data_IF_374981559629
#
_entry.id   IF_374981559629
#
_cell.length_a   1.000
_cell.length_b   1.000
_cell.length_c   1.000
_cell.angle_alpha   90.00
_cell.angle_beta   90.00
_cell.angle_gamma   90.00
#
_symmetry.space_group_name_H-M   'P 1'
#
loop_
_entity.id
_entity.type
_entity.pdbx_description
1 polymer ?
#
# COMPACT_ATOMS: atom_id res chain seq x y z
N UNK A 1 -40.15 -32.22 -0.19
CA UNK A 1 -38.64 -33.14 -0.12
C UNK A 1 -37.85 -32.57 -1.55
N UNK A 2 -38.41 -31.27 -2.05
CA UNK A 2 -37.69 -30.97 -3.17
C UNK A 2 -36.74 -29.55 -2.92
N UNK A 3 -36.98 -28.82 -1.71
CA UNK A 3 -36.65 -27.50 -0.80
C UNK A 3 -35.60 -27.50 -0.43
N UNK A 4 -34.96 -29.15 0.32
CA UNK A 4 -33.93 -29.73 1.43
C UNK A 4 -32.71 -29.82 0.70
N UNK A 5 -32.99 -30.05 -0.79
CA UNK A 5 -32.05 -30.31 -1.68
C UNK A 5 -30.79 -29.59 -2.22
N UNK A 6 -31.80 -28.31 -2.01
CA UNK A 6 -31.25 -26.82 -2.69
C UNK A 6 -30.30 -25.86 -1.75
N UNK A 7 -30.75 -26.25 -0.31
CA UNK A 7 -29.69 -25.89 0.90
C UNK A 7 -28.68 -26.66 0.99
N UNK A 8 -28.63 -27.44 0.94
CA UNK A 8 -27.16 -28.40 1.03
C UNK A 8 -25.96 -28.48 0.17
N UNK A 9 -26.77 -28.11 -1.28
CA UNK A 9 -25.44 -27.75 -2.70
C UNK A 9 -24.91 -25.99 -2.48
N UNK A 10 -25.90 -25.30 -1.97
CA UNK A 10 -25.17 -23.84 -1.71
C UNK A 10 -23.87 -23.90 -0.13
N UNK A 11 -23.79 -24.91 0.51
CA UNK A 11 -23.18 -24.89 1.47
C UNK A 11 -22.68 -25.96 1.09
N UNK A 12 -22.41 -27.06 -0.01
CA UNK A 12 -20.93 -27.17 -0.34
C UNK A 12 -20.22 -26.15 -1.16
N UNK A 13 -20.99 -25.76 -1.68
CA UNK A 13 -19.75 -24.50 -2.63
C UNK A 13 -19.42 -23.40 -1.91
N UNK A 14 -19.37 -23.28 -1.10
CA UNK A 14 -19.17 -22.30 0.30
C UNK A 14 -17.60 -22.85 0.96
N UNK A 15 -17.96 -23.82 0.89
CA UNK A 15 -16.67 -24.76 1.90
C UNK A 15 -15.60 -24.90 0.75
N UNK A 16 -15.73 -25.00 -0.44
CA UNK A 16 -15.24 -25.45 -1.54
C UNK A 16 -13.97 -24.14 -1.86
N UNK A 17 -14.43 -23.13 -1.18
CA UNK A 17 -13.63 -21.66 -2.00
C UNK A 17 -12.69 -21.28 -0.61
N UNK A 18 -13.24 -22.25 0.84
CA UNK A 18 -12.06 -21.86 2.07
C UNK A 18 -10.84 -22.78 1.67
N UNK A 19 -11.17 -23.80 1.38
CA UNK A 19 -10.10 -25.13 1.07
C UNK A 19 -9.21 -24.76 -0.28
N UNK A 20 -9.74 -23.64 -1.06
CA UNK A 20 -8.38 -23.31 -2.20
C UNK A 20 -7.54 -22.37 -2.03
N UNK A 21 -7.89 -21.80 -1.23
CA UNK A 21 -6.43 -20.59 -0.38
C UNK A 21 -5.25 -21.28 0.48
N UNK A 22 -5.40 -22.54 0.32
CA UNK A 22 -3.93 -23.16 1.14
C UNK A 22 -3.14 -23.55 -0.70
N UNK A 23 -3.09 -22.02 -1.13
CA UNK A 23 -1.67 -22.55 -2.00
C UNK A 23 -0.96 -23.71 -1.47
N UNK A 24 -0.62 -24.37 -1.90
CA UNK A 24 0.97 -25.36 -1.72
C UNK A 24 1.55 -24.59 -1.87
N UNK A 25 2.10 -23.82 -0.67
CA UNK A 25 4.14 -23.42 -1.00
C UNK A 25 4.97 -24.08 -1.39
N UNK A 26 4.94 -23.78 -3.22
CA UNK A 26 6.13 -25.00 -3.67
C UNK A 26 7.22 -23.58 -2.42
N UNK A 27 7.95 -24.56 -1.59
CA UNK A 27 8.93 -24.25 -1.44
C UNK A 27 10.13 -24.15 -2.54
N UNK A 28 10.08 -22.70 -3.23
CA UNK A 28 11.11 -22.76 -4.59
C UNK A 28 12.04 -23.07 -3.95
N UNK A 29 12.83 -22.88 -2.70
CA UNK A 29 14.25 -22.58 -1.94
C UNK A 29 14.28 -23.74 -0.53
N UNK A 30 15.18 -24.64 -1.42
CA UNK A 30 16.08 -25.67 -0.38
C UNK A 30 17.26 -24.85 0.39
N UNK A 31 17.38 -25.19 1.65
CA UNK A 31 18.40 -24.43 2.48
C UNK A 31 19.93 -24.49 2.07
N UNK A 32 19.82 -25.09 0.81
CA UNK A 32 21.11 -25.59 0.30
C UNK A 32 21.64 -25.25 -0.88
N UNK A 33 20.76 -24.34 -1.77
CA UNK A 33 20.58 -23.61 -2.71
C UNK A 33 21.12 -21.94 -2.55
N UNK A 34 21.53 -21.35 -3.81
CA UNK A 34 21.89 -19.54 -3.67
C UNK A 34 20.23 -19.24 -3.92
N UNK A 35 20.31 -18.23 -2.69
CA UNK A 35 18.90 -17.96 -2.95
C UNK A 35 18.42 -16.94 -4.18
N UNK A 36 17.40 -17.11 -4.62
CA UNK A 36 17.34 -17.33 -5.99
C UNK A 36 15.31 -16.07 -6.06
N UNK A 37 15.20 -15.34 -6.84
CA UNK A 37 14.08 -14.37 -6.61
C UNK A 37 13.71 -14.13 -8.03
N UNK A 38 12.65 -14.25 -8.46
CA UNK A 38 12.34 -13.36 -9.35
C UNK A 38 11.53 -11.87 -9.25
N UNK A 39 12.23 -10.76 -9.68
CA UNK A 39 11.94 -9.73 -9.28
C UNK A 39 10.32 -9.61 -10.14
N UNK A 40 10.14 -8.18 -9.70
CA UNK A 40 8.77 -7.17 -10.48
C UNK A 40 8.90 -7.24 -12.21
N UNK A 41 10.45 -6.95 -12.60
CA UNK A 41 11.00 -6.78 -13.80
C UNK A 41 10.84 -8.04 -14.62
N UNK A 42 10.64 -9.69 -14.39
CA UNK A 42 10.57 -11.07 -14.32
C UNK A 42 12.15 -11.44 -14.58
N UNK A 43 13.37 -10.74 -13.75
CA UNK A 43 14.49 -10.65 -13.57
C UNK A 43 15.15 -12.18 -12.77
N UNK A 44 15.70 -12.84 -12.99
CA UNK A 44 16.25 -13.66 -12.01
C UNK A 44 16.97 -13.25 -11.71
N UNK A 45 17.51 -13.29 -10.24
CA UNK A 45 18.82 -12.66 -9.21
C UNK A 45 19.03 -13.69 -8.19
N UNK A 46 20.28 -13.84 -7.93
CA UNK A 46 20.83 -14.85 -7.30
C UNK A 46 22.06 -14.29 -6.04
N UNK A 47 21.58 -14.67 -4.69
CA UNK A 47 22.18 -13.96 -4.07
C UNK A 47 22.80 -15.49 -3.21
N UNK A 48 24.05 -15.57 -3.08
CA UNK A 48 24.86 -16.61 -2.16
C UNK A 48 24.39 -16.62 -0.59
N UNK A 49 24.18 -15.42 0.28
CA UNK A 49 23.34 -15.41 1.55
C UNK A 49 22.34 -14.41 1.67
N UNK A 50 21.81 -14.15 2.56
CA UNK A 50 20.88 -13.00 2.42
C UNK A 50 21.19 -11.59 2.42
N UNK A 51 20.99 -10.26 2.23
CA UNK A 51 21.44 -9.36 1.62
C UNK A 51 21.54 -8.84 3.12
N UNK A 52 22.60 -8.09 3.60
CA UNK A 52 23.05 -7.63 4.85
C UNK A 52 22.98 -5.49 4.73
N UNK A 53 23.17 -5.17 3.52
CA UNK A 53 23.19 -4.08 3.19
C UNK A 53 22.49 -3.46 1.66
N UNK A 54 21.42 -2.48 1.93
CA UNK A 54 20.57 -2.12 0.92
C UNK A 54 20.36 -0.99 0.43
N UNK A 55 20.76 0.03 -0.65
CA UNK A 55 20.43 1.58 -1.00
C UNK A 55 19.02 1.32 -1.33
N UNK A 56 17.84 2.17 -1.61
CA UNK A 56 16.88 2.88 -1.61
C UNK A 56 16.67 4.17 -2.54
N UNK A 57 15.85 3.80 -3.50
CA UNK A 57 15.42 5.29 -4.39
C UNK A 57 13.81 4.94 -3.89
N UNK A 58 13.23 6.03 -4.06
CA UNK A 58 11.80 5.54 -3.17
C UNK A 58 11.45 5.69 -2.41
N UNK A 59 12.45 5.81 -1.35
CA UNK A 59 12.09 5.20 -0.23
C UNK A 59 10.92 4.85 0.97
N UNK A 60 10.31 6.28 0.58
CA UNK A 60 8.98 6.49 0.73
C UNK A 60 8.03 4.75 0.25
N UNK A 61 8.30 4.92 -0.58
CA UNK A 61 7.49 3.28 -1.01
C UNK A 61 8.21 2.09 -0.94
N UNK A 62 9.33 1.93 -0.95
CA UNK A 62 10.43 0.97 -0.40
C UNK A 62 10.67 0.20 1.19
N UNK A 63 11.05 1.65 2.01
CA UNK A 63 11.42 1.65 3.17
C UNK A 63 10.63 0.92 4.29
N UNK A 64 8.98 1.07 4.38
CA UNK A 64 7.82 0.80 4.97
C UNK A 64 8.26 -0.83 4.98
N UNK A 65 8.49 -1.56 3.87
CA UNK A 65 8.96 -3.06 3.75
C UNK A 65 10.18 -3.65 4.40
N UNK A 66 10.75 -2.57 4.30
CA UNK A 66 12.37 -3.14 5.13
C UNK A 66 12.28 -2.39 6.83
N UNK A 67 11.41 -2.19 6.94
CA UNK A 67 11.02 -1.97 8.47
C UNK A 67 9.88 -3.20 9.11
N UNK A 68 8.97 -3.34 8.25
CA UNK A 68 8.05 -4.47 8.69
C UNK A 68 8.73 -5.70 8.44
N UNK A 69 9.85 -6.42 8.00
CA UNK A 69 10.73 -7.41 7.67
C UNK A 69 11.56 -6.95 8.89
N UNK A 70 11.90 -5.66 9.61
CA UNK A 70 12.93 -5.67 10.72
C UNK A 70 14.22 -5.48 10.37
N UNK A 71 14.38 -5.40 8.94
CA UNK A 71 15.80 -5.16 8.23
C UNK A 71 16.09 -3.11 7.96
N UNK A 72 15.37 -2.76 8.74
CA UNK A 72 15.38 -1.16 8.40
C UNK A 72 16.90 -0.63 8.78
N UNK A 73 17.44 -1.34 9.58
CA UNK A 73 18.92 -0.69 9.97
C UNK A 73 20.21 -0.99 8.92
N UNK A 74 19.86 -2.12 8.09
CA UNK A 74 20.71 -2.50 6.75
C UNK A 74 20.29 -1.30 5.64
N UNK A 75 19.49 -0.28 6.11
CA UNK A 75 19.51 0.64 4.94
C UNK A 75 20.52 1.26 4.90
N UNK A 76 21.78 1.32 4.08
CA UNK A 76 22.51 2.11 3.69
C UNK A 76 22.69 3.23 3.15
N UNK A 77 21.72 2.96 2.26
CA UNK A 77 21.57 4.86 1.49
C UNK A 77 19.87 5.00 1.05
N UNK A 78 18.95 6.12 1.77
CA UNK A 78 17.75 6.62 1.11
C UNK A 78 17.53 7.85 0.65
N UNK A 79 16.74 8.10 -0.12
CA UNK A 79 16.07 9.51 -0.10
C UNK A 79 14.94 10.38 0.52
N UNK A 80 14.43 9.29 1.56
CA UNK A 80 13.32 9.86 2.09
C UNK A 80 13.58 9.54 3.69
N UNK A 81 13.57 10.87 4.60
CA UNK A 81 14.02 10.61 5.68
C UNK A 81 13.20 11.43 6.56
N UNK A 82 11.91 11.60 6.26
CA UNK A 82 11.02 12.46 7.31
C UNK A 82 10.13 11.36 7.82
N UNK A 83 9.12 11.73 8.46
CA UNK A 83 7.82 10.85 9.10
C UNK A 83 8.41 9.47 9.84
N UNK A 84 7.43 8.41 9.35
CA UNK A 84 7.86 7.12 9.38
C UNK A 84 9.74 7.04 9.74
N UNK A 85 10.54 7.25 8.87
CA UNK A 85 11.66 7.36 8.42
C UNK A 85 12.56 8.09 9.60
N UNK A 86 11.93 8.62 10.29
CA UNK A 86 12.61 9.00 11.20
C UNK A 86 12.30 8.42 12.72
N UNK A 87 11.48 7.54 12.57
CA UNK A 87 11.14 6.95 13.81
C UNK A 87 12.13 5.56 13.65
N UNK A 88 11.87 5.01 12.24
CA UNK A 88 12.13 3.73 12.09
C UNK A 88 14.36 3.99 12.11
N UNK A 89 14.64 4.75 11.71
CA UNK A 89 16.23 4.63 12.03
C UNK A 89 16.46 5.43 12.40
N UNK A 90 17.35 5.79 13.31
CA UNK A 90 18.09 6.54 14.57
C UNK A 90 19.30 7.16 13.72
N UNK A 91 18.77 8.44 13.45
CA UNK A 91 20.18 9.40 12.70
C UNK A 91 20.16 9.19 11.39
N UNK A 92 19.11 8.83 10.78
CA UNK A 92 18.54 8.82 9.14
C UNK A 92 18.85 10.07 8.65
N UNK A 93 19.29 11.02 9.40
CA UNK A 93 19.90 12.44 8.32
C UNK A 93 21.33 11.84 8.10
N UNK A 94 21.92 11.31 8.90
CA UNK A 94 23.48 10.71 8.18
C UNK A 94 23.41 9.64 7.38
N UNK A 95 22.30 9.27 6.71
CA UNK A 95 22.48 8.03 5.78
C UNK A 95 22.42 9.22 4.44
N UNK A 96 23.31 8.55 3.30
CA UNK A 96 23.43 9.25 2.36
C UNK A 96 22.46 8.78 1.30
N UNK A 97 21.90 9.57 0.37
CA UNK A 97 21.43 9.64 -0.59
C UNK A 97 22.22 9.53 -1.86
N UNK A 98 21.45 8.39 -2.82
CA UNK A 98 22.33 7.84 -4.07
C UNK A 98 21.12 8.18 -5.02
N UNK A 99 20.39 9.08 -4.64
CA UNK A 99 19.58 9.84 -6.23
C UNK A 99 18.08 10.02 -5.50
N UNK A 100 17.32 10.24 -6.15
CA UNK A 100 15.67 10.53 -6.07
C UNK A 100 15.39 9.88 -7.32
N UNK A 101 14.98 10.84 -8.10
CA UNK A 101 14.52 10.58 -9.37
C UNK A 101 15.22 9.89 -10.27
N UNK A 102 16.53 10.44 -10.02
CA UNK A 102 17.70 9.32 -10.42
C UNK A 102 18.78 9.20 -9.72
N UNK A 103 19.02 7.97 -10.79
CA UNK A 103 20.27 7.26 -9.80
C UNK A 103 21.53 7.98 -9.67
N UNK A 104 22.31 8.10 -8.73
CA UNK A 104 23.60 8.49 -8.62
C UNK A 104 24.52 7.48 -9.01
N UNK A 105 25.14 6.55 -9.98
CA UNK A 105 25.84 5.79 -10.16
C UNK A 105 27.12 5.70 -9.27
N UNK A 106 27.78 6.98 -9.13
CA UNK A 106 28.53 7.00 -8.68
C UNK A 106 28.77 7.01 -6.71
N UNK A 107 27.88 7.70 -6.58
CA UNK A 107 27.46 7.42 -4.83
C UNK A 107 27.17 5.82 -4.61
N UNK A 108 26.12 5.43 -5.33
CA UNK A 108 26.08 4.32 -5.25
C UNK A 108 27.07 2.88 -5.49
N UNK A 109 28.18 3.21 -6.12
CA UNK A 109 29.16 2.41 -5.99
C UNK A 109 29.83 2.46 -5.38
N UNK A 110 30.38 3.35 -4.67
CA UNK A 110 31.29 3.83 -3.23
C UNK A 110 30.77 3.81 -2.05
N UNK A 111 29.31 3.37 -1.94
CA UNK A 111 29.02 2.65 -1.08
C UNK A 111 28.84 0.71 -1.04
N UNK A 112 28.70 0.43 -2.52
CA UNK A 112 29.11 -0.85 -2.74
C UNK A 112 27.84 -2.15 -2.05
N UNK A 113 26.44 -1.48 -1.78
CA UNK A 113 25.60 -2.37 -1.22
C UNK A 113 25.08 -3.45 -1.64
N UNK A 114 24.74 -4.83 -1.16
CA UNK A 114 24.88 -5.89 -1.48
C UNK A 114 23.54 -5.68 -2.61
N UNK A 115 22.31 -5.40 -2.27
CA UNK A 115 21.25 -5.12 -3.07
C UNK A 115 20.59 -3.56 -3.11
N UNK A 116 20.41 -2.95 -4.26
CA UNK A 116 19.39 -1.68 -4.82
C UNK A 116 18.28 -1.92 -5.07
N UNK A 117 17.27 -1.37 -4.43
CA UNK A 117 15.97 -1.85 -4.47
C UNK A 117 15.71 -0.23 -4.85
N UNK A 118 14.42 -0.58 -6.05
CA UNK A 118 13.43 0.68 -6.48
C UNK A 118 12.43 0.70 -6.82
N UNK A 119 10.89 0.92 -6.50
CA UNK A 119 9.94 1.02 -6.47
C UNK A 119 9.13 0.45 -7.42
N UNK A 120 9.72 0.45 -8.79
CA UNK A 120 9.24 0.48 -9.87
C UNK A 120 10.52 -0.61 -10.60
N UNK A 121 9.12 -1.45 -11.31
CA UNK A 121 9.54 -2.77 -11.64
C UNK A 121 10.57 -3.33 -13.50
N UNK A 122 9.99 -2.11 -14.24
CA UNK A 122 11.23 -1.87 -15.60
C UNK A 122 12.11 -0.11 -15.87
N UNK A 123 12.87 0.14 -14.21
CA UNK A 123 13.58 1.68 -14.40
C UNK A 123 14.55 1.23 -14.79
N UNK A 124 15.31 2.57 -15.75
CA UNK A 124 16.33 2.61 -15.64
C UNK A 124 17.59 2.39 -14.72
N UNK A 125 17.16 2.57 -13.71
CA UNK A 125 17.50 3.06 -12.73
C UNK A 125 18.14 1.31 -11.95
N UNK A 126 17.39 0.48 -12.32
CA UNK A 126 17.72 -0.96 -12.32
C UNK A 126 18.83 -1.20 -12.96
N UNK A 127 18.73 -0.85 -13.60
CA UNK A 127 20.19 -1.37 -15.03
C UNK A 127 21.47 -0.74 -14.81
N UNK A 128 21.02 0.43 -14.45
CA UNK A 128 22.01 1.56 -14.37
C UNK A 128 23.11 1.03 -12.83
N UNK A 129 22.22 0.44 -12.28
CA UNK A 129 22.91 -0.54 -10.78
C UNK A 129 23.48 -1.47 -11.16
N UNK A 130 22.75 -2.59 -11.67
CA UNK A 130 23.59 -3.32 -12.82
C UNK A 130 24.74 -3.56 -13.35
N UNK A 131 25.30 -2.40 -14.21
CA UNK A 131 26.38 -1.64 -15.14
C UNK A 131 27.25 -1.24 -14.27
N UNK A 132 27.09 -1.16 -12.57
CA UNK A 132 28.41 -0.18 -11.72
C UNK A 132 28.72 -2.11 -11.12
N UNK A 133 28.09 -2.54 -11.57
CA UNK A 133 27.74 -4.47 -10.55
C UNK A 133 27.25 -4.43 -9.35
N UNK A 134 26.43 -3.64 -9.25
CA UNK A 134 25.58 -3.86 -7.73
C UNK A 134 24.18 -4.34 -8.23
N UNK A 135 23.53 -5.69 -7.09
CA UNK A 135 22.43 -6.31 -7.86
C UNK A 135 21.20 -5.08 -7.37
N UNK A 136 20.29 -5.30 -8.21
CA UNK A 136 19.12 -4.33 -8.48
C UNK A 136 18.12 -5.10 -8.34
N UNK A 137 16.75 -4.92 -7.55
CA UNK A 137 15.64 -5.49 -7.48
C UNK A 137 14.39 -4.57 -8.23
N UNK A 138 13.16 -4.99 -8.40
CA UNK A 138 12.56 -3.80 -9.09
C UNK A 138 11.27 -4.64 -7.93
N UNK A 139 10.59 -3.59 -7.36
CA UNK A 139 9.30 -4.40 -6.69
C UNK A 139 8.26 -3.98 -7.39
N UNK A 140 6.60 -4.73 -6.91
CA UNK A 140 5.57 -3.94 -7.61
C UNK A 140 4.77 -3.46 -6.56
N UNK A 141 4.28 -2.16 -6.81
CA UNK A 141 3.48 -1.80 -6.08
C UNK A 141 1.98 -1.49 -5.92
N UNK A 142 1.03 -1.56 -7.19
CA UNK A 142 0.04 -1.38 -7.34
C UNK A 142 -0.87 -2.20 -6.77
N UNK A 143 -0.92 -3.66 -6.13
CA UNK A 143 -2.03 -3.64 -5.55
C UNK A 143 -1.86 -4.56 -4.04
N UNK A 144 -3.23 -4.44 -3.52
CA UNK A 144 -2.81 -5.42 -2.24
C UNK A 144 -2.25 -6.80 -1.83
N UNK A 145 -2.49 -7.39 -3.71
CA UNK A 145 -1.68 -8.59 -3.24
C UNK A 145 -0.27 -8.47 -4.05
N UNK A 146 0.32 -7.22 -4.05
CA UNK A 146 1.54 -7.01 -4.95
C UNK A 146 2.40 -6.68 -3.44
N UNK A 147 1.18 -5.83 -2.75
CA UNK A 147 2.13 -6.01 -1.19
C UNK A 147 2.56 -7.10 -0.49
N UNK A 148 1.52 -8.49 -0.42
CA UNK A 148 2.20 -9.39 0.38
C UNK A 148 3.06 -10.00 -0.76
N UNK A 149 3.24 -10.13 -2.07
CA UNK A 149 4.41 -11.06 -2.57
C UNK A 149 5.08 -9.89 -2.46
N UNK A 150 5.36 -8.75 -2.15
CA UNK A 150 6.68 -8.21 -2.06
C UNK A 150 7.40 -7.95 -0.44
N UNK A 151 6.21 -8.56 0.35
CA UNK A 151 7.31 -8.66 1.26
C UNK A 151 7.86 -10.06 2.01
N UNK A 152 7.29 -11.28 1.30
CA UNK A 152 7.96 -12.39 0.74
C UNK A 152 8.92 -12.45 0.01
N UNK A 153 9.07 -11.90 -1.35
CA UNK A 153 10.15 -11.69 -2.24
C UNK A 153 11.22 -10.87 -1.28
N UNK A 154 10.98 -9.64 -0.40
CA UNK A 154 12.25 -9.52 0.54
C UNK A 154 12.77 -10.39 1.54
N UNK A 155 11.65 -10.59 2.37
CA UNK A 155 11.80 -11.88 3.52
C UNK A 155 13.03 -13.02 2.80
N UNK A 156 12.61 -13.20 1.52
CA UNK A 156 13.68 -14.21 0.73
C UNK A 156 15.11 -13.76 0.85
N UNK A 157 15.20 -12.39 0.10
CA UNK A 157 15.84 -11.43 0.06
C UNK A 157 16.77 -11.17 1.31
N UNK A 158 16.33 -11.14 2.42
CA UNK A 158 16.92 -10.65 3.58
C UNK A 158 16.70 -11.80 4.65
N UNK A 159 16.29 -13.33 4.51
CA UNK A 159 16.59 -14.28 5.10
C UNK A 159 15.57 -14.51 6.58
N UNK A 160 14.41 -13.42 6.35
CA UNK A 160 13.34 -12.63 6.67
C UNK A 160 12.12 -13.72 6.81
N UNK A 161 11.73 -14.65 6.48
CA UNK A 161 10.77 -15.50 5.68
C UNK A 161 9.21 -15.75 6.82
N UNK A 162 9.83 -16.32 8.29
CA UNK A 162 9.06 -16.15 9.20
C UNK A 162 8.20 -14.80 9.55
N UNK A 163 9.09 -13.89 9.69
CA UNK A 163 9.04 -12.06 9.37
C UNK A 163 7.65 -12.07 8.70
N UNK A 164 8.15 -12.03 7.50
CA UNK A 164 7.12 -11.74 6.42
C UNK A 164 5.98 -12.74 6.17
N UNK A 165 5.77 -13.94 6.45
CA UNK A 165 4.58 -14.64 6.88
C UNK A 165 3.88 -14.21 8.30
N UNK A 166 4.75 -13.37 9.29
CA UNK A 166 3.49 -12.97 10.40
C UNK A 166 3.55 -12.04 9.54
N UNK A 167 3.91 -10.41 9.40
CA UNK A 167 3.52 -9.47 8.84
C UNK A 167 1.97 -9.45 7.64
N UNK A 168 2.32 -10.29 7.12
CA UNK A 168 1.46 -10.69 6.11
C UNK A 168 0.24 -11.43 6.21
N UNK A 169 0.57 -12.46 7.73
CA UNK A 169 -0.84 -12.90 7.98
C UNK A 169 -1.79 -11.52 9.23
N UNK A 170 -1.03 -10.54 9.67
CA UNK A 170 -1.38 -9.58 10.20
C UNK A 170 -2.45 -8.57 9.71
N UNK A 171 -1.53 -8.20 7.99
CA UNK A 171 -2.50 -7.45 7.17
C UNK A 171 -3.76 -8.58 6.96
N UNK A 172 -3.79 -9.73 6.55
CA UNK A 172 -5.07 -10.26 6.46
C UNK A 172 -5.42 -10.58 7.60
N UNK A 173 -5.45 -10.37 8.76
CA UNK A 173 -5.94 -10.36 10.06
C UNK A 173 -6.88 -8.90 9.81
N UNK A 174 -6.46 -8.00 9.68
CA UNK A 174 -7.15 -6.61 9.61
C UNK A 174 -8.09 -6.28 8.47
N UNK A 175 -8.12 -7.45 6.92
CA UNK A 175 -8.32 -7.45 5.67
C UNK A 175 -9.93 -8.39 6.04
N UNK A 176 -9.88 -9.53 6.87
CA UNK A 176 -11.11 -9.56 7.86
C UNK A 176 -11.59 -9.20 8.58
N UNK A 177 -11.38 -8.25 9.27
CA UNK A 177 -11.73 -7.61 9.97
C UNK A 177 -13.27 -6.53 9.00
N UNK A 178 -12.48 -5.72 7.64
CA UNK A 178 -13.44 -5.27 6.82
C UNK A 178 -14.36 -5.83 5.92
N UNK A 179 -13.66 -7.69 5.85
CA UNK A 179 -14.62 -8.22 5.05
C UNK A 179 -16.14 -9.18 5.93
N UNK A 180 -15.98 -9.02 6.92
CA UNK A 180 -16.83 -9.40 8.07
C UNK A 180 -17.68 -8.47 8.22
N UNK A 181 -17.42 -7.44 8.91
CA UNK A 181 -18.38 -5.94 8.72
C UNK A 181 -19.19 -5.56 7.61
N UNK A 182 -18.20 -5.67 6.17
CA UNK A 182 -19.45 -4.96 5.09
C UNK A 182 -20.12 -6.27 4.47
N UNK A 183 -19.66 -7.23 5.10
CA UNK A 183 -20.22 -8.95 4.59
C UNK A 183 -21.72 -8.61 3.86
N UNK A 184 -22.58 -7.67 4.64
CA UNK A 184 -24.28 -7.67 4.66
C UNK A 184 -24.59 -6.88 3.57
N UNK A 185 -23.66 -5.82 3.33
CA UNK A 185 -23.65 -4.40 2.20
C UNK A 185 -23.86 -5.43 0.95
N UNK A 186 -24.91 -4.81 0.50
CA UNK A 186 -25.06 -5.47 -0.95
C UNK A 186 -24.60 -4.54 -1.99
N UNK A 187 -24.36 -5.17 -3.04
CA UNK A 187 -23.81 -4.52 -4.17
C UNK A 187 -24.48 -2.82 -4.45
N UNK A 188 -25.97 -2.81 -4.68
CA UNK A 188 -26.60 -1.84 -4.92
C UNK A 188 -26.72 -0.43 -3.80
N UNK A 189 -25.98 -1.40 -2.42
CA UNK A 189 -25.90 -0.31 -1.20
C UNK A 189 -24.19 0.37 -1.12
N UNK A 190 -23.05 0.19 -2.09
CA UNK A 190 -22.06 0.51 -1.76
C UNK A 190 -22.36 2.16 -2.45
N UNK A 191 -21.56 2.70 -1.49
CA UNK A 191 -21.56 4.12 -1.71
C UNK A 191 -20.58 4.34 -2.93
N UNK A 192 -20.91 5.62 -4.07
CA UNK A 192 -19.84 5.97 -4.77
C UNK A 192 -18.82 7.13 -4.49
N UNK A 193 -17.50 6.31 -4.17
CA UNK A 193 -16.26 7.00 -3.67
C UNK A 193 -15.59 7.80 -4.78
N UNK A 194 -14.85 8.76 -4.29
CA UNK A 194 -13.73 9.40 -5.52
C UNK A 194 -12.81 9.47 -4.63
N UNK A 195 -11.45 9.06 -4.64
CA UNK A 195 -10.15 9.71 -4.36
C UNK A 195 -9.30 10.67 -4.67
N UNK A 196 -8.87 11.95 -4.37
CA UNK A 196 -8.24 12.82 -5.03
C UNK A 196 -6.95 12.93 -4.99
N UNK A 197 -6.24 13.00 -5.48
CA UNK A 197 -4.44 12.86 -5.48
C UNK A 197 -4.01 14.17 -5.53
N UNK A 198 -4.50 14.93 -6.26
CA UNK A 198 -3.73 16.45 -6.22
C UNK A 198 -5.29 17.85 -6.25
N UNK A 199 -4.84 18.79 -6.36
CA UNK A 199 -5.48 19.72 -6.75
C UNK A 199 -6.86 19.87 -7.72
N UNK A 200 -5.86 19.67 -9.02
CA UNK A 200 -6.81 19.62 -9.83
C UNK A 200 -7.43 18.36 -10.47
N UNK A 201 -7.62 18.01 -9.62
CA UNK A 201 -8.25 16.56 -9.39
C UNK A 201 -8.28 15.60 -10.46
N UNK A 202 -6.42 15.40 -10.13
CA UNK A 202 -5.66 13.79 -10.53
C UNK A 202 -6.25 12.73 -10.43
N UNK A 203 -7.09 11.85 -11.46
CA UNK A 203 -7.39 10.14 -11.45
C UNK A 203 -5.93 9.56 -11.43
N UNK A 204 -6.03 8.76 -10.55
CA UNK A 204 -5.05 7.74 -10.89
C UNK A 204 -5.35 6.81 -12.30
N UNK A 205 -4.69 6.12 -12.68
CA UNK A 205 -4.45 5.15 -14.10
C UNK A 205 -3.73 4.04 -12.87
N UNK A 206 -3.98 3.21 -13.92
CA UNK A 206 -3.81 1.43 -14.48
C UNK A 206 -2.53 1.45 -12.80
N UNK A 207 -1.38 2.59 -13.00
CA UNK A 207 -0.34 2.73 -11.86
C UNK A 207 -0.87 2.73 -10.64
N UNK A 208 -1.98 3.00 -10.53
CA UNK A 208 -2.41 3.43 -8.88
C UNK A 208 -3.34 2.66 -8.73
N UNK A 209 -3.21 1.24 -9.39
CA UNK A 209 -4.59 0.14 -8.85
C UNK A 209 -5.01 0.17 -7.09
N UNK A 210 -3.88 0.11 -6.63
CA UNK A 210 -4.05 0.42 -5.09
C UNK A 210 -5.07 1.16 -4.29
N UNK A 211 -5.26 2.11 -5.22
CA UNK A 211 -6.24 2.88 -4.88
C UNK A 211 -7.57 2.64 -5.14
N UNK A 212 -7.74 2.26 -6.38
CA UNK A 212 -8.84 1.22 -6.59
C UNK A 212 -9.37 0.43 -6.00
N UNK A 213 -8.18 -0.54 -5.25
CA UNK A 213 -8.83 -1.73 -4.56
C UNK A 213 -8.64 -1.59 -3.13
N UNK A 214 -8.68 -0.22 -2.81
CA UNK A 214 -8.91 0.44 -1.35
C UNK A 214 -10.06 0.85 -1.50
N UNK A 215 -10.94 1.33 -2.73
CA UNK A 215 -12.26 1.80 -2.71
C UNK A 215 -13.09 0.28 -2.10
N UNK A 216 -12.91 -0.93 -3.24
CA UNK A 216 -13.52 -1.85 -3.56
C UNK A 216 -12.89 -3.05 -2.51
N UNK A 217 -12.05 -2.43 -1.71
CA UNK A 217 -11.63 -3.37 -0.14
C UNK A 217 -12.68 -2.80 0.83
N UNK A 218 -12.67 -1.66 0.80
CA UNK A 218 -13.21 -0.46 2.06
C UNK A 218 -15.27 -0.80 1.79
N UNK A 219 -15.43 -1.12 0.86
CA UNK A 219 -16.93 -1.55 -0.07
C UNK A 219 -17.80 -0.50 -0.48
N UNK A 220 -16.49 0.43 -0.99
CA UNK A 220 -17.12 1.55 -2.23
C UNK A 220 -17.22 1.36 -3.00
N UNK A 221 -17.47 1.77 -4.00
CA UNK A 221 -17.36 1.64 -5.91
C UNK A 221 -16.57 3.02 -6.42
N UNK A 222 -15.36 2.79 -7.18
CA UNK A 222 -15.20 4.05 -7.85
C UNK A 222 -16.02 4.73 -8.78
N UNK A 223 -15.99 6.13 -8.88
CA UNK A 223 -16.67 6.97 -9.71
C UNK A 223 -15.79 7.36 -10.93
N UNK A 224 -15.12 6.88 -11.32
CA UNK A 224 -13.94 6.59 -12.07
C UNK A 224 -14.14 5.68 -12.86
N UNK A 225 -14.61 5.76 -14.59
CA UNK A 225 -14.25 5.14 -15.77
C UNK A 225 -13.43 4.11 -15.74
N UNK A 226 -13.52 2.86 -15.88
CA UNK A 226 -12.65 1.84 -16.28
C UNK A 226 -11.74 1.84 -17.01
N UNK A 227 -12.45 2.67 -18.32
CA UNK A 227 -11.63 3.47 -19.61
C UNK A 227 -10.68 4.68 -19.57
N UNK A 228 -11.08 5.53 -18.34
CA UNK A 228 -10.32 6.61 -19.03
C UNK A 228 -8.84 6.78 -18.41
N UNK A 229 -8.32 5.62 -18.52
CA UNK A 229 -7.51 5.48 -17.82
C UNK A 229 -6.18 4.84 -18.58
N UNK A 230 -7.04 4.66 -19.75
CA UNK A 230 -5.53 3.62 -20.95
C UNK A 230 -4.48 4.27 -21.21
N UNK A 231 -3.54 4.03 -20.56
CA UNK A 231 -1.85 4.18 -20.96
C UNK A 231 -1.36 5.29 -20.79
N UNK A 232 -1.84 6.09 -19.46
CA UNK A 232 -1.77 7.28 -18.51
C UNK A 232 -1.60 6.86 -17.36
N UNK A 233 -0.47 7.30 -16.58
CA UNK A 233 -0.46 7.20 -14.86
C UNK A 233 -1.28 8.44 -14.12
N UNK A 234 -1.61 9.21 -14.78
CA UNK A 234 -2.22 10.15 -14.19
C UNK A 234 -3.05 10.96 -14.91
N UNK A 235 -5.05 10.73 -14.86
CA UNK A 235 -5.41 11.88 -15.57
C UNK A 235 -6.04 12.59 -14.58
N UNK A 236 -6.01 14.22 -15.38
CA UNK A 236 -6.06 15.41 -15.18
C UNK A 236 -7.67 15.65 -15.34
N UNK A 237 -8.63 15.39 -14.48
CA UNK A 237 -10.12 15.55 -14.69
C UNK A 237 -10.38 17.04 -14.04
N UNK A 238 -11.35 17.89 -14.50
CA UNK A 238 -11.39 18.93 -14.43
C UNK A 238 -12.71 18.78 -13.45
N UNK A 239 -12.83 20.12 -12.60
CA UNK A 239 -14.18 20.04 -11.19
C UNK A 239 -15.06 19.53 -12.30
N UNK A 240 -15.71 19.87 -13.31
CA UNK A 240 -17.04 19.68 -13.95
C UNK A 240 -17.09 18.21 -14.39
N UNK A 241 -16.07 17.84 -14.12
CA UNK A 241 -16.22 16.02 -14.48
C UNK A 241 -16.27 15.50 -13.44
N UNK A 242 -15.77 16.01 -12.35
CA UNK A 242 -15.57 15.33 -10.96
C UNK A 242 -17.12 15.72 -10.77
N UNK A 243 -17.87 17.00 -10.85
CA UNK A 243 -19.46 17.15 -10.47
C UNK A 243 -20.16 16.42 -11.61
N UNK A 244 -19.71 16.01 -12.18
CA UNK A 244 -20.52 15.13 -13.08
C UNK A 244 -20.58 13.61 -13.01
N UNK A 245 -19.59 13.12 -12.17
CA UNK A 245 -19.40 11.65 -11.11
C UNK A 245 -20.32 11.86 -10.16
N UNK A 246 -20.40 12.86 -9.10
CA UNK A 246 -20.89 13.20 -8.50
C UNK A 246 -20.99 12.59 -7.26
N UNK A 247 -20.17 11.88 -6.53
CA UNK A 247 -19.51 10.77 -5.75
C UNK A 247 -20.03 11.34 -4.06
N UNK A 248 -20.61 10.07 -3.74
CA UNK A 248 -21.10 10.41 -2.72
C UNK A 248 -19.93 10.66 -1.30
N UNK A 249 -18.85 10.45 -1.30
CA UNK A 249 -17.88 10.41 -0.54
C UNK A 249 -16.20 10.67 -1.54
N UNK A 250 -16.21 11.69 -0.61
CA UNK A 250 -14.16 12.45 -1.08
C UNK A 250 -13.63 12.43 -0.55
N UNK A 251 -12.71 11.66 -0.33
CA UNK A 251 -11.03 11.07 -0.12
C UNK A 251 -9.79 11.96 -0.54
N UNK A 252 -9.46 12.51 0.14
CA UNK A 252 -8.11 13.62 0.15
C UNK A 252 -6.84 12.76 0.28
N UNK A 253 -5.99 12.22 -1.31
CA UNK A 253 -4.72 11.53 -0.87
C UNK A 253 -3.90 12.52 -0.76
N UNK A 254 -3.25 13.87 0.07
CA UNK A 254 -2.78 14.64 0.03
C UNK A 254 -1.76 14.41 0.64
N UNK A 255 -0.29 13.25 -0.34
CA UNK A 255 0.79 13.13 -0.02
C UNK A 255 1.46 14.84 0.12
N UNK A 256 1.46 15.61 -0.44
CA UNK A 256 2.13 16.82 -0.55
C UNK A 256 0.96 17.89 -0.07
N UNK A 257 0.08 17.79 1.06
CA UNK A 257 -0.04 18.73 1.60
C UNK A 257 -0.76 19.64 1.10
N UNK A 258 -1.61 19.81 0.32
CA UNK A 258 -2.01 20.85 -1.03
C UNK A 258 -3.52 20.94 -0.71
N UNK A 259 -4.23 20.21 -0.01
CA UNK A 259 -5.49 20.41 0.37
C UNK A 259 -5.83 19.23 1.62
N UNK A 260 -6.52 20.17 2.22
CA UNK A 260 -7.40 19.96 3.61
C UNK A 260 -9.42 19.61 3.03
N UNK A 261 -9.25 18.78 3.59
CA UNK A 261 -10.57 18.49 3.97
C UNK A 261 -11.82 19.86 4.27
N UNK A 262 -11.10 20.33 5.23
CA UNK A 262 -11.72 21.48 5.86
C UNK A 262 -11.82 22.92 4.93
N UNK A 263 -10.63 22.52 4.28
CA UNK A 263 -11.17 23.30 2.92
C UNK A 263 -11.92 23.49 1.51
N UNK A 264 -11.52 22.00 1.48
CA UNK A 264 -12.94 21.37 0.22
C UNK A 264 -14.10 21.85 0.81
N UNK A 265 -14.30 21.95 2.41
CA UNK A 265 -15.86 21.61 3.11
C UNK A 265 -16.09 23.53 3.05
N UNK A 266 -15.41 24.20 3.19
CA UNK A 266 -15.51 25.55 3.18
C UNK A 266 -15.38 26.30 1.81
N UNK A 267 -15.21 25.59 0.64
CA UNK A 267 -14.91 26.64 -0.57
C UNK A 267 -16.68 26.46 -1.21
N UNK A 268 -16.60 27.55 -1.49
CA UNK A 268 -17.79 27.52 -2.47
C UNK A 268 -17.63 26.77 -3.51
N UNK A 269 -16.88 26.72 -4.41
CA UNK A 269 -16.62 26.19 -5.66
C UNK A 269 -16.85 24.59 -5.51
N UNK A 270 -17.28 24.09 -4.53
CA UNK A 270 -17.14 22.74 -4.33
C UNK A 270 -18.98 22.32 -3.64
N UNK A 271 -19.40 23.54 -2.94
CA UNK A 271 -20.95 23.34 -2.46
C UNK A 271 -21.91 23.23 -3.34
N UNK A 272 -21.72 22.27 -4.04
CA UNK A 272 -22.69 21.82 -4.88
C UNK A 272 -22.45 20.48 -5.35
N UNK A 273 -21.71 19.81 -5.11
CA UNK A 273 -21.29 18.44 -4.75
C UNK A 273 -22.02 17.95 -3.65
N UNK A 274 -22.79 16.18 -3.79
CA UNK A 274 -23.59 15.44 -2.34
C UNK A 274 -22.12 15.24 -1.74
N UNK A 275 -21.33 14.94 -1.89
CA UNK A 275 -20.55 14.59 -0.67
C UNK A 275 -19.98 15.96 0.22
N UNK A 276 -19.78 17.05 -0.98
CA UNK A 276 -19.45 18.34 0.17
C UNK A 276 -20.84 18.91 1.03
N UNK A 277 -21.75 18.68 0.24
CA UNK A 277 -23.15 18.79 0.89
C UNK A 277 -23.15 18.04 2.32
N UNK A 278 -22.84 16.59 2.69
CA UNK A 278 -23.00 15.69 3.53
C UNK A 278 -22.29 15.96 4.00
N UNK A 279 -20.62 16.69 3.91
CA UNK A 279 -19.77 16.44 4.60
C UNK A 279 -18.91 15.09 4.83
N UNK A 280 -19.11 14.81 3.70
CA UNK A 280 -18.50 13.81 3.29
C UNK A 280 -17.08 13.39 2.62
N UNK A 281 -16.32 14.07 3.11
CA UNK A 281 -15.08 14.45 2.55
C UNK A 281 -13.75 14.36 3.75
N UNK A 282 -13.41 13.66 3.41
CA UNK A 282 -11.88 13.01 4.31
C UNK A 282 -10.37 12.89 4.15
N UNK A 283 -9.64 13.04 4.46
CA UNK A 283 -7.80 13.03 4.07
C UNK A 283 -7.86 11.58 4.71
N UNK A 284 -6.62 11.15 3.75
CA UNK A 284 -6.33 9.56 4.15
C UNK A 284 -5.21 10.16 4.90
N UNK A 285 -4.69 9.53 6.08
CA UNK A 285 -3.73 9.81 6.73
C UNK A 285 -2.42 9.53 5.68
N UNK A 286 -1.79 10.65 5.93
CA UNK A 286 -0.24 10.62 5.14
C UNK A 286 0.74 10.88 5.18
N UNK A 287 0.69 11.99 6.05
CA UNK A 287 2.01 13.01 6.58
C UNK A 287 3.26 11.81 7.52
N UNK A 288 2.93 10.91 8.19
CA UNK A 288 3.55 10.57 9.26
C UNK A 288 4.34 9.28 8.31
N UNK A 289 2.69 8.12 8.12
CA UNK A 289 2.57 7.12 6.83
C UNK A 289 1.64 6.93 6.01
N UNK A 290 2.38 7.08 4.47
CA UNK A 290 1.28 6.92 3.27
C UNK A 290 0.57 6.00 3.54
N UNK A 291 -0.63 5.95 3.84
CA UNK A 291 -1.65 4.99 3.90
C UNK A 291 -2.33 4.67 2.78
N UNK A 292 -2.12 5.70 1.78
CA UNK A 292 -2.80 5.33 0.89
C UNK A 292 -1.76 5.23 -0.49
N UNK A 293 -0.72 4.64 -0.29
CA UNK A 293 0.29 4.20 -1.10
C UNK A 293 0.57 2.38 -0.67
N UNK A 294 0.75 1.61 -1.83
CA UNK A 294 1.11 0.62 -1.57
C UNK A 294 2.45 -0.17 -0.84
N UNK A 295 2.14 -0.25 0.72
CA UNK A 295 2.82 0.11 1.67
C UNK A 295 2.09 -1.17 2.49
N UNK A 296 3.21 -2.02 3.36
CA UNK A 296 2.03 -2.67 4.30
C UNK A 296 0.82 -2.26 5.35
N UNK A 297 1.24 -0.39 5.07
CA UNK A 297 0.19 -0.28 5.86
C UNK A 297 -1.09 0.54 5.28
N UNK A 298 -1.10 0.16 4.07
CA UNK A 298 -1.83 0.34 3.31
C UNK A 298 -3.83 -0.24 3.70
N UNK A 299 -3.77 -1.34 4.23
CA UNK A 299 -4.61 -2.00 5.11
C UNK A 299 -4.79 -0.81 5.77
N UNK A 300 -4.41 -0.04 6.80
CA UNK A 300 -4.76 0.65 7.63
C UNK A 300 -5.68 2.13 6.77
N UNK A 301 -5.17 2.33 5.66
CA UNK A 301 -6.08 3.05 4.80
C UNK A 301 -7.54 2.89 4.20
N UNK A 302 -7.55 1.58 3.58
CA UNK A 302 -8.61 0.40 3.91
C UNK A 302 -9.89 0.83 4.92
N UNK A 303 -9.70 0.17 5.89
CA UNK A 303 -9.89 0.16 7.35
C UNK A 303 -10.72 1.11 7.55
N UNK A 304 -9.50 2.38 7.81
CA UNK A 304 -9.92 4.02 7.89
C UNK A 304 -11.26 4.17 6.30
N UNK A 305 -10.77 3.94 5.58
CA UNK A 305 -12.05 4.04 4.19
C UNK A 305 -13.44 3.56 5.34
N UNK A 306 -13.29 2.21 4.95
CA UNK A 306 -14.69 1.40 5.38
C UNK A 306 -15.28 1.96 6.68
N UNK A 307 -14.42 2.53 7.74
CA UNK A 307 -14.74 2.88 8.90
C UNK A 307 -15.41 4.13 8.22
N UNK A 308 -15.38 4.84 7.60
CA UNK A 308 -16.18 6.51 6.94
C UNK A 308 -17.27 6.02 6.15
N UNK A 309 -16.68 5.08 5.17
CA UNK A 309 -17.92 4.49 4.56
C UNK A 309 -19.85 3.73 5.59
N UNK A 310 -19.38 3.40 5.97
CA UNK A 310 -20.31 2.49 7.07
C UNK A 310 -19.72 2.13 8.88
N UNK A 311 -19.84 3.94 9.52
CA UNK A 311 -19.44 4.05 10.68
C UNK A 311 -20.66 3.26 11.74
N UNK A 312 -21.97 3.00 11.55
CA UNK A 312 -22.27 2.18 11.95
C UNK A 312 -22.37 0.41 11.65
N UNK A 313 -21.29 0.11 11.20
CA UNK A 313 -20.79 -0.93 10.71
C UNK A 313 -19.74 -1.73 12.33
N UNK A 314 -19.11 -0.60 12.34
CA UNK A 314 -17.91 -0.89 12.92
C UNK A 314 -17.72 -0.43 14.42
N UNK A 315 -19.14 0.06 15.46
CA UNK A 315 -19.39 0.36 16.71
C UNK A 315 -18.19 -0.49 17.67
N UNK A 316 -18.28 -1.72 17.29
CA UNK A 316 -17.53 -2.21 17.95
C UNK A 316 -15.83 -2.41 17.99
N UNK A 317 -15.77 -1.95 17.09
CA UNK A 317 -14.13 -1.70 16.76
C UNK A 317 -13.60 -0.43 17.37
N UNK A 318 -12.39 -0.32 18.27
CA UNK A 318 -11.43 0.55 18.33
C UNK A 318 -10.14 0.44 17.47
N UNK A 319 -10.60 1.44 16.39
CA UNK A 319 -9.78 2.11 15.75
C UNK A 319 -8.21 2.19 15.72
N UNK A 320 -8.50 3.32 17.17
CA UNK A 320 -7.27 3.79 17.10
C UNK A 320 -6.20 2.96 18.04
N UNK A 321 -6.75 1.86 18.64
CA UNK A 321 -5.61 0.40 19.18
C UNK A 321 -5.21 -0.27 17.66
N UNK A 322 -6.28 -0.48 17.16
CA UNK A 322 -5.80 -1.28 16.00
C UNK A 322 -4.74 -0.65 15.48
N UNK A 323 -4.47 0.35 15.10
CA UNK A 323 -3.91 1.45 14.23
C UNK A 323 -1.87 1.65 15.52
N UNK A 324 -2.24 1.69 16.74
CA UNK A 324 -1.05 1.28 17.34
C UNK A 324 -0.91 -0.10 17.63
N UNK A 325 -1.14 -0.72 17.59
CA UNK A 325 -1.38 -2.31 17.73
C UNK A 325 -0.47 -2.50 16.28
N UNK A 326 -0.72 -2.30 15.13
CA UNK A 326 -0.45 -2.30 13.98
C UNK A 326 1.16 -2.17 13.69
N UNK A 327 1.29 -0.91 14.08
CA UNK A 327 2.74 -0.01 14.34
C UNK A 327 3.41 -0.88 14.88
N UNK A 328 3.34 -0.94 16.30
CA UNK A 328 3.73 -1.93 17.24
C UNK A 328 4.56 -3.16 16.78
N UNK A 329 3.51 -3.86 15.80
CA UNK A 329 3.52 -5.58 15.50
C UNK A 329 4.24 -5.95 14.27
N UNK A 330 3.84 -4.73 13.34
CA UNK A 330 3.96 -4.77 11.88
C UNK A 330 5.56 -4.12 11.84
N UNK A 331 5.55 -2.43 12.12
CA UNK A 331 7.05 -2.07 12.16
C UNK A 331 7.90 -1.61 13.57
N UNK A 332 7.33 -2.09 14.26
CA UNK A 332 8.32 -2.09 16.11
C UNK A 332 7.87 -1.16 16.72
N UNK A 333 7.21 -0.24 16.12
CA UNK A 333 7.45 0.91 16.78
C UNK A 333 6.19 1.20 17.40
N UNK A 334 6.79 2.43 18.77
CA UNK A 334 5.47 2.99 19.55
C UNK A 334 5.37 4.37 18.74
N UNK A 335 4.40 4.62 18.34
CA UNK A 335 3.61 6.00 17.64
C UNK A 335 2.56 6.16 18.72
N UNK A 336 2.21 7.47 18.49
CA UNK A 336 0.86 8.40 19.38
C UNK A 336 -0.02 8.40 17.62
N UNK A 337 -1.52 8.11 18.38
CA UNK A 337 -2.47 8.83 17.45
C UNK A 337 -2.18 10.20 16.74
N UNK A 338 -1.92 11.40 17.84
CA UNK A 338 -1.40 12.47 17.50
C UNK A 338 -0.05 12.44 16.54
N UNK A 339 0.88 11.62 16.40
CA UNK A 339 1.74 11.84 15.30
C UNK A 339 1.20 11.49 14.39
N UNK A 340 -0.12 10.04 13.79
CA UNK A 340 -0.22 10.15 12.90
C UNK A 340 -1.80 10.80 12.31
N UNK A 341 -1.98 11.85 13.09
CA UNK A 341 -2.64 12.90 12.59
C UNK A 341 -4.20 12.23 12.79
N UNK A 342 -4.47 11.53 13.52
CA UNK A 342 -5.82 11.28 13.27
C UNK A 342 -6.71 11.57 14.66
N UNK A 343 -5.88 12.78 15.42
CA UNK A 343 -6.53 13.46 16.71
C UNK A 343 -7.91 14.43 16.20
#
# INVERSE_FOLDING_TARGET
MKRIINICILAVMIIGILTACTSAKNNLYSQDDPIQIIDAANRKISFSEPAQSVATTWGGSVNPYLYALGVGDRIVATNNKSGIHQVAIPNIDDIPSVGSWKLDKEALAQLSPDVYIHGWAASEQLEGANEIGVRSIGIKTNSFNDVADTIDLLGHVFGEEDRAEYVNNYCASILSIITEHIASVSNDEKPVVFVMAEETGAVASDIYDTIEEMIYIAGGKSCVPSNISEGTDIVNVGLETIFTWNPDYLFLQSVYGELSAEEILSDPAWKAMDAVKSGKVYAIPCEFDTWSSASPSSILGALYMSIQLYPELYTDIDFEAIVIDFYKNVYGMDVSIEQLGLS
#
